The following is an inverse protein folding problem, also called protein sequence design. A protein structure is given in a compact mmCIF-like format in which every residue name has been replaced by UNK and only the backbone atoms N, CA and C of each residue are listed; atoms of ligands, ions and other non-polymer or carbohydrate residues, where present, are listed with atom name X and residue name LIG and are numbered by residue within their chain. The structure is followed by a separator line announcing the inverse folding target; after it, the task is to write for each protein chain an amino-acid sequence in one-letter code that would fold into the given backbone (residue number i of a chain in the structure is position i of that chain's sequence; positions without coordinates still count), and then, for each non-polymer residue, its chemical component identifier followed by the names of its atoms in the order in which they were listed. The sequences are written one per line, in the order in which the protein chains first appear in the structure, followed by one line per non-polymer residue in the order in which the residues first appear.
data_IF_365810649515
#
_entry.id   IF_365810649515
#
_cell.length_a   1.000
_cell.length_b   1.000
_cell.length_c   1.000
_cell.angle_alpha   90.00
_cell.angle_beta   90.00
_cell.angle_gamma   90.00
#
_symmetry.space_group_name_H-M   'P 1'
#
loop_
_entity.id
_entity.type
_entity.pdbx_description
1 polymer ?
#
# COMPACT_ATOMS: atom_id res chain seq x y z
N UNK A 1 -20.36 -7.34 16.02
CA UNK A 1 -19.48 -8.02 15.27
C UNK A 1 -19.43 -7.36 14.31
N UNK A 2 -17.99 -7.35 13.46
CA UNK A 2 -17.97 -6.58 12.30
C UNK A 2 -17.15 -7.02 11.29
N UNK A 3 -17.39 -7.16 10.59
CA UNK A 3 -17.01 -8.21 9.11
C UNK A 3 -15.94 -7.17 8.52
N UNK A 4 -14.57 -7.38 8.58
CA UNK A 4 -13.77 -6.76 7.48
C UNK A 4 -13.13 -7.07 6.51
N UNK A 5 -13.89 -7.93 5.76
CA UNK A 5 -12.84 -8.49 4.84
C UNK A 5 -13.78 -8.07 3.48
N UNK A 6 -12.56 -8.35 2.73
CA UNK A 6 -13.18 -7.75 1.31
C UNK A 6 -14.00 -9.13 0.93
N UNK A 7 -15.03 -8.40 -0.22
CA UNK A 7 -15.47 -9.87 -1.01
C UNK A 7 -14.53 -10.55 -1.91
N UNK A 8 -15.07 -11.80 -1.41
CA UNK A 8 -14.12 -12.32 -2.30
C UNK A 8 -14.46 -11.96 -3.92
N UNK A 9 -13.89 -11.10 -4.54
CA UNK A 9 -14.06 -10.94 -5.77
C UNK A 9 -13.72 -11.59 -7.11
N UNK A 10 -14.25 -12.27 -7.96
CA UNK A 10 -13.89 -12.96 -9.31
C UNK A 10 -12.70 -12.23 -9.74
N UNK A 11 -11.67 -13.12 -10.02
CA UNK A 11 -10.40 -12.33 -10.76
C UNK A 11 -10.72 -13.02 -11.72
N UNK A 12 -10.58 -12.23 -12.91
CA UNK A 12 -10.47 -12.47 -14.28
C UNK A 12 -9.26 -12.73 -14.85
N UNK A 13 -8.71 -14.15 -14.69
CA UNK A 13 -7.65 -14.19 -15.56
C UNK A 13 -7.43 -13.66 -16.69
N UNK A 14 -6.69 -13.45 -17.13
CA UNK A 14 -6.62 -13.25 -18.21
C UNK A 14 -5.44 -13.29 -18.84
N UNK A 15 -4.63 -14.46 -18.77
CA UNK A 15 -2.84 -14.54 -19.02
C UNK A 15 -2.06 -13.87 -20.18
N UNK A 16 -3.35 -13.43 -21.37
CA UNK A 16 -2.80 -13.26 -22.93
C UNK A 16 -3.04 -11.63 -22.79
N UNK A 17 -3.23 -10.92 -21.19
CA UNK A 17 -3.07 -9.46 -21.52
C UNK A 17 -2.45 -9.32 -20.75
N UNK A 18 -0.92 -8.72 -21.14
CA UNK A 18 -0.13 -7.49 -20.15
C UNK A 18 -0.20 -6.18 -20.26
N UNK A 19 -0.91 -5.76 -20.64
CA UNK A 19 -1.46 -4.02 -21.01
C UNK A 19 -2.74 -3.91 -20.91
N UNK A 20 -2.59 -2.53 -21.34
CA UNK A 20 -4.50 -2.04 -20.98
C UNK A 20 -5.09 -2.10 -19.85
N UNK A 21 -6.30 -2.92 -20.24
CA UNK A 21 -7.28 -3.50 -18.94
C UNK A 21 -7.16 -3.96 -18.20
N UNK A 22 -5.95 -5.03 -18.52
CA UNK A 22 -5.39 -6.25 -17.33
C UNK A 22 -4.63 -5.45 -16.34
N UNK A 23 -3.54 -4.35 -17.12
CA UNK A 23 -2.39 -3.49 -15.99
C UNK A 23 -3.85 -2.93 -15.28
N UNK A 24 -4.85 -2.53 -15.38
CA UNK A 24 -5.65 -0.97 -14.47
C UNK A 24 -6.54 -2.17 -13.70
N UNK A 25 -6.39 -3.48 -14.18
CA UNK A 25 -7.56 -4.30 -13.45
C UNK A 25 -6.54 -5.17 -11.87
N UNK A 26 -5.43 -5.26 -12.42
CA UNK A 26 -4.63 -5.86 -11.34
C UNK A 26 -4.14 -5.12 -10.77
N UNK A 27 -3.60 -3.32 -11.18
CA UNK A 27 -3.51 -2.83 -9.75
C UNK A 27 -4.80 -2.25 -9.34
N UNK A 28 -5.65 -2.11 -9.60
CA UNK A 28 -6.64 -2.52 -8.83
C UNK A 28 -7.42 -3.35 -7.89
N UNK A 29 -6.76 -3.86 -7.70
CA UNK A 29 -6.79 -5.43 -7.02
C UNK A 29 -6.54 -5.35 -5.57
N UNK A 30 -7.89 -4.55 -4.99
CA UNK A 30 -7.61 -4.22 -3.13
C UNK A 30 -7.41 -5.71 -2.85
N UNK A 31 -7.88 -6.58 -2.66
CA UNK A 31 -7.67 -7.62 -2.11
C UNK A 31 -6.46 -8.24 -1.74
N UNK A 32 -5.78 -8.30 -3.25
CA UNK A 32 -4.82 -9.22 -3.45
C UNK A 32 -3.63 -8.17 -2.92
N UNK A 33 -3.67 -6.70 -3.28
CA UNK A 33 -2.13 -6.07 -2.65
C UNK A 33 -2.63 -5.63 -1.25
N UNK A 34 -3.93 -5.55 -1.17
CA UNK A 34 -3.49 -5.74 0.84
C UNK A 34 -3.16 -7.03 1.18
N UNK A 35 -3.37 -8.10 0.90
CA UNK A 35 -2.73 -9.50 1.62
C UNK A 35 -1.08 -9.75 0.50
N UNK A 36 -0.88 -8.77 0.08
CA UNK A 36 0.42 -8.42 -0.10
C UNK A 36 1.35 -7.53 1.25
N UNK A 37 0.42 -6.63 1.23
CA UNK A 37 1.33 -5.24 2.44
C UNK A 37 0.85 -6.29 3.73
N UNK A 38 -0.08 -7.00 4.42
CA UNK A 38 -0.34 -7.50 5.61
C UNK A 38 0.92 -8.63 5.98
N UNK A 39 1.16 -9.44 4.21
CA UNK A 39 2.47 -10.08 5.04
C UNK A 39 3.61 -9.23 4.93
N UNK A 40 3.29 -8.02 4.54
CA UNK A 40 4.75 -7.40 4.68
C UNK A 40 4.90 -6.80 5.95
N UNK A 41 3.62 -6.30 6.62
CA UNK A 41 3.23 -5.68 8.16
C UNK A 41 4.05 -7.35 8.85
N UNK A 42 3.29 -8.75 8.97
CA UNK A 42 3.49 -9.72 9.48
C UNK A 42 5.06 -10.01 9.70
N UNK A 43 5.82 -9.71 8.85
CA UNK A 43 7.28 -9.80 8.38
C UNK A 43 7.84 -8.47 9.16
N UNK A 44 7.46 -7.41 9.34
CA UNK A 44 7.81 -6.26 10.13
C UNK A 44 8.40 -5.35 8.91
N UNK A 45 8.00 -5.47 7.41
CA UNK A 45 9.08 -4.67 6.46
C UNK A 45 8.13 -3.61 5.99
N UNK A 46 8.95 -2.48 5.04
CA UNK A 46 8.40 -2.30 4.53
C UNK A 46 9.16 -2.52 2.75
N UNK A 47 7.47 -2.09 1.82
CA UNK A 47 8.33 -2.64 0.30
C UNK A 47 8.50 -1.02 -0.25
N UNK A 48 9.19 -1.01 -1.35
CA UNK A 48 9.03 -0.02 -2.36
C UNK A 48 8.38 -0.28 -3.55
N UNK A 49 7.54 0.81 -4.19
CA UNK A 49 6.88 0.95 -5.37
C UNK A 49 7.44 -0.06 -6.21
N UNK A 50 8.77 -0.01 -6.59
CA UNK A 50 9.41 -0.91 -7.25
C UNK A 50 8.98 -2.37 -7.54
N UNK A 51 9.03 -2.97 -6.15
CA UNK A 51 9.15 -3.80 -5.95
C UNK A 51 7.18 -4.83 -5.83
N UNK A 52 6.58 -3.51 -5.47
CA UNK A 52 5.49 -4.37 -5.07
C UNK A 52 5.14 -4.64 -6.69
N UNK A 53 5.34 -3.31 -7.54
CA UNK A 53 4.91 -3.60 -9.11
C UNK A 53 5.39 -4.86 -9.80
N UNK A 54 6.77 -5.18 -9.12
CA UNK A 54 7.41 -6.13 -9.91
C UNK A 54 7.02 -7.61 -9.65
N UNK A 55 6.08 -7.68 -8.14
CA UNK A 55 5.29 -8.79 -7.73
C UNK A 55 4.14 -8.95 -8.21
N UNK A 56 3.75 -7.91 -8.94
CA UNK A 56 2.58 -8.07 -9.33
C UNK A 56 2.58 -8.37 -11.27
N UNK A 57 3.64 -8.35 -11.32
CA UNK A 57 4.18 -8.94 -12.49
C UNK A 57 4.41 -7.66 -13.58
N UNK A 58 4.68 -6.52 -13.04
CA UNK A 58 4.74 -5.10 -13.90
C UNK A 58 6.49 -4.63 -13.84
N UNK A 59 6.80 -3.87 -14.63
CA UNK A 59 7.35 -2.34 -14.23
C UNK A 59 7.27 -1.56 -14.03
N UNK A 60 8.18 -0.60 -12.99
CA UNK A 60 7.96 0.30 -12.37
C UNK A 60 8.03 1.35 -13.76
N UNK A 61 6.46 2.04 -13.75
CA UNK A 61 6.36 3.45 -14.15
C UNK A 61 5.59 4.25 -13.38
N UNK A 62 5.32 5.78 -13.61
CA UNK A 62 4.67 6.62 -13.14
C UNK A 62 3.37 6.34 -12.89
N UNK A 63 2.98 6.56 -14.35
CA UNK A 63 1.63 5.99 -14.12
C UNK A 63 0.82 4.58 -14.05
N UNK A 64 1.80 3.29 -13.66
CA UNK A 64 1.60 2.60 -12.60
C UNK A 64 1.60 2.90 -11.14
N UNK A 65 2.58 3.44 -10.70
CA UNK A 65 2.89 3.98 -9.36
C UNK A 65 1.42 4.81 -8.76
N UNK A 66 0.89 5.54 -9.53
CA UNK A 66 0.01 6.17 -9.38
C UNK A 66 -1.33 5.68 -9.39
N UNK A 67 -1.38 4.89 -10.21
CA UNK A 67 -2.65 3.95 -10.21
C UNK A 67 -2.72 2.58 -9.12
N UNK A 68 -1.35 2.27 -8.39
CA UNK A 68 -1.02 1.77 -7.61
C UNK A 68 -1.47 2.59 -6.11
N UNK A 69 -1.30 3.80 -6.06
CA UNK A 69 -1.62 4.78 -4.92
C UNK A 69 -3.09 4.81 -4.89
N UNK A 70 -3.69 4.67 -5.85
CA UNK A 70 -4.89 4.90 -5.32
C UNK A 70 -5.83 3.48 -4.98
N UNK A 71 -5.33 2.84 -4.97
CA UNK A 71 -5.77 1.24 -4.86
C UNK A 71 -5.04 1.53 -2.97
N UNK A 72 -3.66 2.18 -2.80
CA UNK A 72 -3.60 1.81 -1.34
C UNK A 72 -4.22 2.90 -0.59
N UNK A 73 -5.09 4.26 -1.52
CA UNK A 73 -5.65 4.79 -0.48
C UNK A 73 -6.93 4.13 -0.52
N UNK A 74 -7.56 3.59 -0.80
CA UNK A 74 -8.62 2.63 -0.72
C UNK A 74 -8.44 1.24 0.47
N UNK A 75 -7.06 1.16 0.16
CA UNK A 75 -6.92 -0.22 1.13
C UNK A 75 -6.81 0.46 2.21
N UNK A 76 -6.32 1.66 3.19
CA UNK A 76 -6.76 2.35 3.83
C UNK A 76 -8.09 2.92 4.27
N UNK A 77 -8.47 3.33 3.69
CA UNK A 77 -9.94 3.70 3.67
C UNK A 77 -10.23 2.69 4.03
N UNK A 78 -10.54 1.55 3.99
CA UNK A 78 -11.25 0.33 4.23
C UNK A 78 -10.92 -0.10 5.57
N UNK A 79 -9.72 -0.18 5.61
CA UNK A 79 -9.00 -0.34 7.19
C UNK A 79 -9.62 0.25 8.75
N UNK A 80 -9.45 1.91 8.29
CA UNK A 80 -10.54 2.83 8.83
C UNK A 80 -11.40 2.35 9.34
N UNK A 81 -12.15 1.87 8.58
CA UNK A 81 -13.72 1.70 8.98
C UNK A 81 -13.61 -0.14 9.19
N UNK A 82 -12.67 -0.70 9.64
CA UNK A 82 -12.56 -1.78 9.61
C UNK A 82 -11.63 -1.90 11.49
N UNK A 83 -11.66 -0.55 12.14
CA UNK A 83 -10.48 -0.41 13.23
C UNK A 83 -9.48 -0.65 12.76
N UNK A 84 -8.91 -1.03 11.51
CA UNK A 84 -7.26 -1.51 11.42
C UNK A 84 -6.57 -0.23 11.04
N UNK A 85 -4.77 -0.87 10.82
CA UNK A 85 -4.53 0.34 11.20
C UNK A 85 -4.12 0.54 9.41
N UNK A 86 -3.34 1.57 9.11
CA UNK A 86 -3.51 1.76 7.69
C UNK A 86 -2.15 1.08 7.33
N UNK A 87 -2.30 0.95 5.56
CA UNK A 87 -1.11 -0.38 5.46
C UNK A 87 -0.24 1.03 4.26
N UNK A 88 -0.79 1.96 3.46
CA UNK A 88 0.00 2.23 2.44
C UNK A 88 0.99 2.64 3.18
N UNK A 89 1.38 3.54 4.04
CA UNK A 89 2.73 3.80 4.63
C UNK A 89 3.76 2.75 4.42
N UNK A 90 3.33 1.44 4.34
CA UNK A 90 4.33 0.64 4.39
C UNK A 90 4.63 0.54 2.53
N UNK A 91 4.50 1.14 2.16
CA UNK A 91 5.16 1.00 0.16
C UNK A 91 5.59 2.39 0.43
N UNK A 92 6.63 2.60 -0.22
CA UNK A 92 8.19 3.65 0.24
C UNK A 92 8.73 3.57 -1.32
N UNK A 93 9.25 4.75 -1.37
CA UNK A 93 10.24 5.52 -2.41
C UNK A 93 11.69 4.32 -2.12
N UNK A 94 11.99 3.82 -3.30
CA UNK A 94 13.34 2.70 -3.49
C UNK A 94 14.52 3.74 -3.46
N UNK A 95 14.58 5.08 -3.27
CA UNK A 95 15.55 6.12 -3.21
C UNK A 95 15.31 6.33 -1.09
N UNK A 96 14.58 7.33 -0.85
CA UNK A 96 14.78 7.38 0.34
C UNK A 96 14.30 6.84 1.21
N UNK A 97 13.07 5.86 0.94
CA UNK A 97 12.38 4.70 1.73
C UNK A 97 11.43 5.80 2.57
N UNK A 98 10.71 6.82 1.83
CA UNK A 98 9.59 7.64 1.75
C UNK A 98 7.99 6.97 1.21
N UNK A 99 7.47 7.57 1.87
CA UNK A 99 6.28 7.41 0.91
C UNK A 99 5.89 8.14 -0.44
N UNK A 100 5.32 8.50 -1.33
CA UNK A 100 5.14 9.50 -2.05
C UNK A 100 4.34 10.39 -1.67
N UNK A 101 4.28 11.79 -2.35
CA UNK A 101 4.21 12.90 -2.39
C UNK A 101 2.34 12.95 -1.38
N UNK A 102 1.61 11.78 -2.55
CA UNK A 102 0.48 11.56 -2.38
C UNK A 102 0.08 11.46 -0.83
N UNK A 103 0.81 10.25 -0.17
CA UNK A 103 0.37 10.14 1.28
C UNK A 103 0.68 11.02 2.26
N UNK A 104 1.55 12.13 2.28
CA UNK A 104 1.81 13.48 3.14
C UNK A 104 1.07 14.02 2.59
N UNK A 105 0.21 14.68 1.73
CA UNK A 105 -0.71 15.47 1.72
C UNK A 105 -1.99 15.12 2.54
N UNK A 106 -2.67 13.94 2.48
CA UNK A 106 -3.56 13.71 3.73
C UNK A 106 -3.46 13.56 5.29
N UNK A 107 -2.09 13.71 5.07
CA UNK A 107 -1.41 13.91 7.13
C UNK A 107 -1.55 14.94 7.79
N UNK A 108 -2.69 15.58 8.34
CA UNK A 108 -3.27 16.88 8.87
C UNK A 108 -2.53 16.90 10.18
N UNK A 109 -2.06 16.09 11.03
CA UNK A 109 -1.67 15.81 12.06
C UNK A 109 0.40 16.46 11.95
N UNK A 110 0.75 16.53 11.01
CA UNK A 110 2.44 16.40 10.44
C UNK A 110 2.48 17.58 9.44
N UNK A 111 3.04 18.65 10.26
CA UNK A 111 3.34 19.55 9.41
C UNK A 111 5.03 20.01 9.36
N UNK A 112 5.45 18.88 9.35
CA UNK A 112 6.91 19.17 8.92
C UNK A 112 7.04 19.23 7.25
N UNK A 113 8.36 18.47 7.11
CA UNK A 113 8.71 19.05 5.93
C UNK A 113 8.94 17.31 5.36
N UNK A 114 8.50 17.11 4.23
CA UNK A 114 8.49 15.45 3.70
C UNK A 114 9.70 14.72 3.28
N UNK A 115 10.68 15.35 3.93
CA UNK A 115 12.02 14.57 3.82
C UNK A 115 12.86 14.44 5.04
N UNK A 116 13.60 13.85 5.31
CA UNK A 116 14.82 14.16 5.97
C UNK A 116 14.29 13.01 7.61
N UNK A 117 15.12 13.30 8.61
CA UNK A 117 14.88 12.75 9.96
C UNK A 117 13.51 13.06 10.75
N UNK A 118 12.76 14.11 10.78
CA UNK A 118 11.88 13.66 11.17
C UNK A 118 10.31 13.60 10.21
N UNK A 119 10.40 13.08 8.97
CA UNK A 119 9.40 12.58 8.23
C UNK A 119 9.72 11.32 8.54
N UNK A 120 11.28 10.26 8.82
CA UNK A 120 10.90 9.23 8.65
C UNK A 120 10.86 8.85 10.12
N UNK A 121 11.11 9.64 11.27
CA UNK A 121 10.27 9.36 12.76
C UNK A 121 8.85 9.39 12.36
N UNK A 122 7.96 10.19 11.78
CA UNK A 122 6.52 10.57 11.89
C UNK A 122 6.13 8.90 10.98
N UNK A 123 6.86 8.85 9.76
CA UNK A 123 6.63 7.47 9.29
C UNK A 123 6.53 6.43 9.74
N UNK A 124 7.61 6.29 10.83
CA UNK A 124 8.29 5.02 11.39
C UNK A 124 6.78 4.80 12.51
N UNK A 125 6.51 5.92 12.95
CA UNK A 125 5.48 5.26 14.02
C UNK A 125 4.45 4.83 13.63
N UNK A 126 3.88 5.12 12.21
CA UNK A 126 2.76 4.71 11.37
C UNK A 126 2.93 3.10 11.28
N UNK A 127 4.28 3.16 10.17
CA UNK A 127 4.73 1.49 10.08
C UNK A 127 4.87 0.65 11.18
N UNK A 128 5.41 1.29 12.08
CA UNK A 128 5.46 0.13 13.57
C UNK A 128 3.85 0.14 14.26
N UNK A 129 2.57 0.40 13.77
CA UNK A 129 1.38 0.64 14.01
C UNK A 129 0.96 -0.77 13.43
N UNK A 130 1.07 -0.68 12.16
CA UNK A 130 1.18 -2.27 11.21
C UNK A 130 1.55 -3.02 11.94
N UNK A 131 2.83 -3.02 11.52
CA UNK A 131 3.65 -4.24 11.94
C UNK A 131 2.97 -4.63 13.57
N UNK A 132 2.87 -4.08 14.51
CA UNK A 132 2.57 -4.39 15.70
C UNK A 132 1.21 -4.81 15.62
N UNK A 133 0.12 -4.62 14.57
CA UNK A 133 -1.24 -5.06 14.63
C UNK A 133 -1.25 -6.55 13.90
N UNK A 134 -0.44 -6.51 12.46
CA UNK A 134 -0.54 -7.73 12.07
C UNK A 134 0.72 -9.23 12.39
N UNK A 135 1.66 -8.61 13.24
CA UNK A 135 2.23 -9.65 13.53
C UNK A 135 2.44 -10.00 14.48
N UNK A 136 1.15 -9.91 15.21
CA UNK A 136 0.20 -10.78 16.53
C UNK A 136 -0.68 -11.41 15.80
N UNK A 137 -0.92 -11.32 14.37
CA UNK A 137 -2.03 -11.91 14.07
C UNK A 137 -1.55 -13.07 13.31
#
# INVERSE_FOLDING_TARGET
MKFCRAQATEVKDNPFLDDGPDIASRLADVPAIRAMLQQAAREQRAMSYSEMLMMLGFRFTRPKMRALCRTLDRIDAEAALCGEPALACLVVREGDGLPGQGWWVGREDYKGVWEGAEARAYLAGHQQRAFDYWSAR
#
